data_IF_597340399231
#
_entry.id   IF_597340399231
#
_cell.length_a   1.000
_cell.length_b   1.000
_cell.length_c   1.000
_cell.angle_alpha   90.00
_cell.angle_beta   90.00
_cell.angle_gamma   90.00
#
_symmetry.space_group_name_H-M   'P 1'
#
loop_
_entity.id
_entity.type
_entity.pdbx_description
1 polymer ?
#
# COMPACT_ATOMS: atom_id res chain seq x y z
N UNK A 1 28.67 22.67 5.27
CA UNK A 1 28.38 20.96 5.18
C UNK A 1 28.17 20.51 6.60
N UNK A 2 28.41 20.69 7.34
CA UNK A 2 28.36 20.47 9.06
C UNK A 2 26.72 20.62 9.28
N UNK A 3 26.78 21.87 9.02
CA UNK A 3 25.39 23.02 9.90
C UNK A 3 23.79 21.89 8.72
N UNK A 4 23.92 21.58 8.07
CA UNK A 4 23.20 20.88 7.11
C UNK A 4 22.65 19.35 7.83
N UNK A 5 24.20 18.95 8.21
CA UNK A 5 23.79 17.35 8.77
C UNK A 5 23.27 17.63 10.26
N UNK A 6 23.13 18.77 10.87
CA UNK A 6 22.69 19.44 12.36
C UNK A 6 21.34 19.61 12.36
N UNK A 7 20.84 20.72 11.44
CA UNK A 7 19.53 20.75 10.95
C UNK A 7 18.98 19.78 10.72
N UNK A 8 19.65 18.62 9.41
CA UNK A 8 18.65 17.43 9.66
C UNK A 8 18.55 16.45 10.90
N UNK A 9 19.27 16.52 11.62
CA UNK A 9 19.28 16.06 13.43
C UNK A 9 18.21 16.48 14.21
N UNK A 10 17.96 17.53 13.96
CA UNK A 10 17.16 18.63 14.89
C UNK A 10 15.79 18.86 14.39
N UNK A 11 15.46 18.55 13.28
CA UNK A 11 13.56 18.77 12.70
C UNK A 11 13.09 17.62 12.19
N UNK A 12 13.65 16.14 12.67
CA UNK A 12 13.61 14.93 12.66
C UNK A 12 12.54 14.03 13.48
N UNK A 13 12.38 14.74 14.61
CA UNK A 13 11.65 13.77 15.81
C UNK A 13 10.42 13.17 15.66
N UNK A 14 9.82 13.95 14.69
CA UNK A 14 8.80 12.66 14.46
C UNK A 14 9.09 11.65 13.16
N UNK A 15 9.94 11.63 12.25
CA UNK A 15 10.44 11.07 11.28
C UNK A 15 11.51 9.59 11.72
N UNK A 16 10.97 8.59 12.57
CA UNK A 16 11.65 7.58 12.89
C UNK A 16 13.17 7.01 12.48
N UNK A 17 13.56 5.88 13.21
CA UNK A 17 14.79 5.73 12.05
C UNK A 17 14.87 5.24 11.18
N UNK A 18 13.76 4.89 10.18
CA UNK A 18 13.71 4.68 8.71
C UNK A 18 14.07 5.33 7.29
N UNK A 19 13.72 6.83 8.24
CA UNK A 19 14.26 8.07 7.47
C UNK A 19 15.87 8.20 7.42
N UNK A 20 16.34 7.73 8.58
CA UNK A 20 17.71 8.27 8.30
C UNK A 20 18.47 6.85 7.67
N UNK A 21 18.32 6.10 7.71
CA UNK A 21 18.67 5.03 7.08
C UNK A 21 18.42 4.76 5.28
N UNK A 22 17.36 5.55 5.16
CA UNK A 22 16.90 6.18 3.41
C UNK A 22 17.85 7.09 3.48
N UNK A 23 18.24 8.33 3.82
CA UNK A 23 18.97 9.45 4.11
C UNK A 23 20.21 9.11 3.65
N UNK A 24 21.07 8.46 4.15
CA UNK A 24 22.27 8.15 4.11
C UNK A 24 22.21 7.29 2.92
N UNK A 25 21.49 6.15 2.27
CA UNK A 25 22.21 5.67 1.12
C UNK A 25 21.33 6.60 0.09
N UNK A 26 20.47 8.24 -0.24
CA UNK A 26 20.46 8.64 -0.93
C UNK A 26 21.85 9.94 -0.93
N UNK A 27 21.88 10.55 0.46
CA UNK A 27 23.53 11.13 0.11
C UNK A 27 24.51 10.03 -0.57
N UNK A 28 24.63 8.42 -0.15
CA UNK A 28 25.42 8.39 -1.20
C UNK A 28 25.08 8.05 -2.62
N UNK A 29 24.21 7.91 -3.00
CA UNK A 29 23.68 8.34 -4.56
C UNK A 29 23.59 9.63 -4.94
N UNK A 30 23.33 10.57 -3.95
CA UNK A 30 23.75 12.10 -4.28
C UNK A 30 24.84 12.33 -4.82
N UNK A 31 25.84 12.17 -4.26
CA UNK A 31 27.18 12.54 -4.26
C UNK A 31 27.55 11.81 -5.68
N UNK A 32 27.25 10.25 -6.13
CA UNK A 32 27.16 9.70 -7.08
C UNK A 32 26.66 10.55 -8.58
N UNK A 33 25.53 11.18 -8.42
CA UNK A 33 25.01 11.79 -9.67
C UNK A 33 24.35 13.16 -9.17
N UNK A 34 25.40 13.91 -8.89
CA UNK A 34 25.18 15.71 -9.13
C UNK A 34 23.81 15.89 -9.34
N UNK A 35 23.86 15.33 -10.81
CA UNK A 35 21.94 16.27 -11.34
C UNK A 35 20.61 15.68 -11.00
N UNK A 36 20.43 15.45 -9.93
CA UNK A 36 19.36 14.82 -9.58
C UNK A 36 18.89 14.77 -7.58
N UNK A 37 19.46 15.69 -7.69
CA UNK A 37 19.03 16.60 -6.27
C UNK A 37 17.64 17.08 -6.18
N UNK A 38 16.70 16.94 -5.43
CA UNK A 38 15.57 17.75 -5.03
C UNK A 38 15.56 19.34 -4.76
N UNK A 39 15.24 20.20 -5.78
CA UNK A 39 15.53 21.31 -5.21
C UNK A 39 15.43 21.78 -3.97
N UNK A 40 14.09 21.47 -3.42
CA UNK A 40 14.25 21.46 -1.98
C UNK A 40 15.03 21.10 -0.98
N UNK A 41 16.13 20.46 -1.45
CA UNK A 41 17.36 19.31 -0.43
C UNK A 41 18.47 21.01 -0.92
N UNK A 42 18.53 21.65 -2.32
CA UNK A 42 19.76 22.72 -2.60
C UNK A 42 19.88 24.08 -2.01
N UNK A 43 18.61 24.23 -1.88
CA UNK A 43 17.88 25.82 -1.18
C UNK A 43 17.25 25.61 0.37
N UNK A 44 17.78 26.38 1.43
CA UNK A 44 16.45 26.51 2.39
C UNK A 44 15.34 27.60 1.75
N UNK A 45 14.61 26.75 1.19
CA UNK A 45 13.58 27.83 0.72
C UNK A 45 12.15 27.08 1.11
N UNK A 46 11.47 27.75 2.08
CA UNK A 46 10.38 27.41 2.55
C UNK A 46 8.90 26.46 2.01
N UNK A 47 9.30 27.75 0.37
CA UNK A 47 7.93 27.34 -0.44
C UNK A 47 8.29 26.01 -0.98
N UNK A 48 9.58 25.93 -1.47
CA UNK A 48 9.41 24.41 -2.26
C UNK A 48 9.39 23.42 -1.43
N UNK A 49 10.15 23.30 -0.10
CA UNK A 49 9.87 22.48 1.14
C UNK A 49 8.51 22.19 1.26
N UNK A 50 7.38 23.45 1.02
CA UNK A 50 6.10 22.95 1.25
C UNK A 50 5.22 22.76 -0.08
N UNK A 51 6.12 22.93 -1.13
CA UNK A 51 5.51 22.38 -2.40
C UNK A 51 5.17 21.11 -2.38
N UNK A 52 6.47 20.63 -1.84
CA UNK A 52 6.81 19.06 -1.93
C UNK A 52 6.48 18.85 -1.06
N UNK A 53 5.62 18.84 0.23
CA UNK A 53 5.07 18.24 1.32
C UNK A 53 3.73 17.97 0.32
N UNK A 54 2.84 18.89 0.45
CA UNK A 54 1.88 19.46 -0.36
C UNK A 54 1.78 17.76 -1.53
N UNK A 55 2.30 17.78 -2.52
CA UNK A 55 2.70 17.34 -3.71
C UNK A 55 3.10 15.56 -3.26
N UNK A 56 3.77 15.32 -2.27
CA UNK A 56 4.10 14.08 -2.05
C UNK A 56 2.93 13.90 -1.07
N UNK A 57 2.36 14.18 0.11
CA UNK A 57 1.35 13.95 1.10
C UNK A 57 0.14 13.16 0.06
N UNK A 58 0.04 14.71 -1.11
CA UNK A 58 -1.31 14.00 -1.77
C UNK A 58 -1.27 12.64 -2.05
N UNK A 59 0.34 12.88 -3.02
CA UNK A 59 0.47 11.28 -3.72
C UNK A 59 0.10 9.84 -2.92
N UNK A 60 0.73 10.01 -1.80
CA UNK A 60 0.95 9.37 -0.66
C UNK A 60 -0.50 8.59 -0.37
N UNK A 61 -1.69 9.59 -0.05
CA UNK A 61 -2.93 9.42 0.35
C UNK A 61 -3.80 9.09 -0.82
N UNK A 62 -3.22 9.36 -2.24
CA UNK A 62 -3.99 8.52 -3.03
C UNK A 62 -3.74 7.43 -3.46
N UNK A 63 -2.73 7.21 -3.42
CA UNK A 63 -2.05 5.74 -3.52
C UNK A 63 -2.35 4.72 -1.82
N UNK A 64 -2.93 5.39 -0.55
CA UNK A 64 -3.60 4.73 0.22
C UNK A 64 -4.92 4.48 -0.07
N UNK A 65 -5.62 5.62 -0.64
CA UNK A 65 -7.02 5.22 -1.07
C UNK A 65 -7.01 3.87 -2.05
N UNK A 66 -6.70 4.02 -3.05
CA UNK A 66 -5.82 2.81 -4.19
C UNK A 66 -5.71 1.26 -3.74
N UNK A 67 -4.74 1.73 -2.30
CA UNK A 67 -4.86 0.44 -1.68
C UNK A 67 -5.91 -0.67 -1.18
N UNK A 68 -6.67 0.66 -0.34
CA UNK A 68 -7.68 0.17 0.34
C UNK A 68 -8.72 -0.16 -0.82
N UNK A 69 -9.23 0.30 -1.56
CA UNK A 69 -9.90 -0.45 -2.55
C UNK A 69 -9.28 -1.69 -3.20
N UNK A 70 -8.22 -1.73 -3.67
CA UNK A 70 -7.59 -2.90 -4.01
C UNK A 70 -7.84 -4.31 -2.72
N UNK A 71 -7.54 -3.89 -1.67
CA UNK A 71 -7.76 -4.60 -0.20
C UNK A 71 -9.49 -4.82 -0.04
N UNK A 72 -10.38 -4.39 -0.37
CA UNK A 72 -11.61 -4.20 -0.38
C UNK A 72 -12.55 -5.34 -1.82
N UNK A 73 -11.59 -4.97 -2.56
CA UNK A 73 -11.91 -5.84 -3.81
C UNK A 73 -11.12 -7.42 -3.60
N UNK A 74 -10.06 -7.30 -2.86
CA UNK A 74 -9.89 -8.65 -3.03
C UNK A 74 -10.38 -9.61 -1.74
N UNK A 75 -10.51 -8.71 -0.54
CA UNK A 75 -11.21 -9.50 0.49
C UNK A 75 -12.40 -10.09 -0.04
N UNK A 76 -13.08 -9.33 -0.69
CA UNK A 76 -14.62 -9.90 -0.87
C UNK A 76 -14.45 -11.09 -2.22
N UNK A 77 -13.30 -11.46 -2.79
CA UNK A 77 -13.03 -12.52 -3.87
C UNK A 77 -12.54 -13.16 -3.06
N UNK A 78 -11.74 -13.21 -2.29
CA UNK A 78 -11.62 -14.57 -1.37
C UNK A 78 -12.00 -15.20 -0.55
N UNK A 79 -12.81 -14.42 0.26
CA UNK A 79 -14.36 -14.82 0.88
C UNK A 79 -15.48 -15.70 -0.28
N UNK A 80 -15.29 -15.23 -0.78
CA UNK A 80 -16.24 -15.71 -2.26
C UNK A 80 -15.88 -17.04 -3.01
N UNK A 81 -14.45 -16.85 -3.44
CA UNK A 81 -13.73 -17.84 -3.43
C UNK A 81 -13.83 -19.25 -2.56
N UNK A 82 -13.44 -18.74 -1.62
CA UNK A 82 -13.35 -19.88 -0.09
C UNK A 82 -14.74 -20.96 -0.06
N UNK A 83 -15.70 -19.65 -0.25
CA UNK A 83 -17.05 -20.33 -0.01
C UNK A 83 -17.53 -21.34 -0.99
N UNK A 84 -17.31 -21.06 -2.48
CA UNK A 84 -17.38 -21.83 -3.58
C UNK A 84 -16.53 -22.91 -3.55
N UNK A 85 -15.37 -23.04 -2.92
CA UNK A 85 -14.35 -24.32 -3.11
C UNK A 85 -15.25 -24.87 -1.88
N UNK A 86 -15.46 -24.60 -0.74
CA UNK A 86 -16.73 -25.14 0.17
C UNK A 86 -17.33 -25.95 -0.44
N UNK A 87 -18.50 -25.48 -1.19
CA UNK A 87 -19.51 -25.78 -1.60
C UNK A 87 -18.94 -26.93 -3.08
N UNK A 88 -18.30 -26.86 -3.45
CA UNK A 88 -17.27 -27.85 -4.26
C UNK A 88 -17.38 -29.28 -4.02
N UNK A 89 -16.42 -28.65 -2.72
CA UNK A 89 -16.03 -30.24 -2.12
C UNK A 89 -16.87 -30.89 -1.77
N UNK A 90 -17.84 -30.70 -1.07
CA UNK A 90 -19.29 -31.16 -0.44
C UNK A 90 -19.94 -31.53 -1.72
N UNK A 91 -20.53 -31.42 -2.78
CA UNK A 91 -20.99 -31.44 -4.00
C UNK A 91 -20.00 -32.36 -4.40
N UNK A 92 -18.87 -32.76 -4.53
CA UNK A 92 -17.92 -33.59 -5.04
C UNK A 92 -18.23 -35.09 -4.31
N UNK A 93 -18.06 -34.87 -2.71
CA UNK A 93 -18.55 -36.04 -1.69
C UNK A 93 -19.75 -36.27 -2.05
N UNK A 94 -21.13 -35.57 -2.06
CA UNK A 94 -22.35 -36.22 -2.16
C UNK A 94 -22.53 -36.86 -2.99
N UNK A 95 -22.17 -37.02 -4.48
CA UNK A 95 -22.05 -37.35 -5.80
C UNK A 95 -21.39 -38.28 -5.72
N UNK A 96 -20.30 -39.09 -4.85
CA UNK A 96 -19.32 -39.67 -5.19
C UNK A 96 -18.56 -39.58 -6.12
N UNK A 97 -18.17 -38.51 -6.34
CA UNK A 97 -17.31 -38.25 -7.92
C UNK A 97 -15.68 -38.53 -7.47
N UNK A 98 -15.51 -39.76 -7.73
CA UNK A 98 -14.26 -40.53 -7.36
C UNK A 98 -12.57 -39.68 -8.32
N UNK A 99 -12.69 -38.78 -8.39
CA UNK A 99 -11.57 -37.66 -8.21
C UNK A 99 -10.78 -37.80 -7.40
N UNK A 100 -10.94 -38.04 -6.28
CA UNK A 100 -10.12 -38.81 -5.02
C UNK A 100 -10.63 -40.32 -4.50
N UNK A 101 -9.40 -40.79 -4.89
CA UNK A 101 -9.53 -42.50 -3.97
C UNK A 101 -9.05 -41.89 -2.56
N UNK A 102 -8.98 -41.04 -2.06
CA UNK A 102 -8.70 -41.06 -0.51
C UNK A 102 -9.70 -41.63 0.45
N UNK A 103 -9.11 -42.33 0.92
CA UNK A 103 -10.01 -43.20 2.39
C UNK A 103 -10.51 -42.19 3.57
N UNK A 104 -11.71 -41.04 3.00
CA UNK A 104 -11.96 -39.49 3.73
C UNK A 104 -13.41 -40.10 3.85
N UNK A 105 -13.68 -40.34 5.17
CA UNK A 105 -14.87 -40.83 5.59
C UNK A 105 -16.21 -39.58 5.37
N UNK A 106 -17.34 -40.11 5.32
CA UNK A 106 -18.35 -38.98 5.28
C UNK A 106 -18.40 -38.17 6.69
N UNK A 107 -17.96 -38.50 7.69
CA UNK A 107 -17.43 -38.06 9.32
C UNK A 107 -16.70 -37.13 9.05
N UNK A 108 -15.36 -37.40 8.58
CA UNK A 108 -13.91 -36.47 8.44
C UNK A 108 -14.66 -35.05 6.96
N UNK A 109 -15.56 -35.19 5.86
CA UNK A 109 -16.08 -34.68 5.13
C UNK A 109 -17.02 -33.35 6.03
N UNK A 110 -17.74 -34.03 6.67
CA UNK A 110 -18.47 -33.20 7.52
C UNK A 110 -18.01 -31.91 8.63
N UNK A 111 -17.08 -32.83 9.26
CA UNK A 111 -16.12 -32.06 10.44
C UNK A 111 -15.66 -31.29 9.88
N UNK A 112 -14.51 -31.22 8.86
CA UNK A 112 -13.65 -30.77 8.04
C UNK A 112 -14.83 -29.12 7.01
N UNK A 113 -15.83 -29.61 6.37
CA UNK A 113 -16.49 -28.50 6.49
C UNK A 113 -17.29 -27.59 6.79
N UNK A 114 -17.71 -28.01 7.99
CA UNK A 114 -18.13 -27.25 9.48
C UNK A 114 -16.54 -26.28 10.10
N UNK A 115 -16.16 -27.22 9.82
CA UNK A 115 -14.50 -26.31 10.51
C UNK A 115 -13.99 -25.18 9.68
N UNK A 116 -14.28 -25.42 8.03
CA UNK A 116 -13.92 -24.63 7.64
C UNK A 116 -14.82 -23.59 7.56
N UNK A 117 -16.23 -23.43 7.21
CA UNK A 117 -17.38 -22.74 7.79
C UNK A 117 -16.84 -21.81 8.37
N UNK A 118 -16.61 -21.94 9.69
CA UNK A 118 -16.48 -21.14 10.57
C UNK A 118 -15.08 -20.85 10.40
N UNK A 119 -14.48 -21.31 10.30
CA UNK A 119 -13.29 -19.98 10.23
C UNK A 119 -13.27 -19.04 8.50
N UNK A 120 -13.79 -18.95 7.54
CA UNK A 120 -15.10 -18.85 6.77
C UNK A 120 -15.42 -17.10 7.16
N UNK A 121 -16.39 -17.15 8.05
CA UNK A 121 -17.24 -16.72 8.95
C UNK A 121 -16.39 -15.34 9.67
N UNK A 122 -15.40 -16.13 10.00
CA UNK A 122 -14.54 -15.61 10.98
C UNK A 122 -13.38 -14.78 10.64
N UNK A 123 -13.00 -15.24 9.16
CA UNK A 123 -12.21 -14.31 8.60
C UNK A 123 -13.09 -13.23 7.66
N UNK A 124 -14.50 -13.42 7.70
CA UNK A 124 -15.48 -12.60 6.83
C UNK A 124 -15.36 -11.47 7.82
N UNK A 125 -16.37 -11.42 8.80
CA UNK A 125 -16.28 -10.70 10.21
C UNK A 125 -15.18 -9.61 10.25
N UNK A 126 -13.67 -10.19 10.56
CA UNK A 126 -12.51 -9.75 10.16
C UNK A 126 -12.60 -8.48 9.36
N UNK A 127 -12.59 -9.00 8.19
CA UNK A 127 -11.84 -8.43 6.77
C UNK A 127 -13.06 -7.35 6.84
N UNK A 128 -14.50 -7.33 7.21
CA UNK A 128 -15.75 -6.49 7.15
C UNK A 128 -15.14 -5.24 8.49
N UNK A 129 -14.96 -5.76 9.03
CA UNK A 129 -14.56 -4.70 10.59
C UNK A 129 -13.07 -3.68 10.10
N UNK A 130 -12.44 -4.29 9.10
CA UNK A 130 -10.85 -3.30 8.34
C UNK A 130 -11.75 -1.75 7.82
N UNK A 131 -13.02 -2.27 7.03
CA UNK A 131 -13.79 -1.03 7.03
C UNK A 131 -12.86 -0.27 5.60
N UNK A 132 -12.19 -1.40 4.33
CA UNK A 132 -11.43 -0.57 3.41
C UNK A 132 -11.90 0.42 2.86
N UNK A 133 -13.56 0.46 2.54
CA UNK A 133 -14.16 1.27 1.76
C UNK A 133 -14.41 2.94 2.51
N UNK A 134 -15.01 2.78 3.52
CA UNK A 134 -14.68 4.43 4.22
C UNK A 134 -12.93 4.79 4.14
N UNK A 135 -12.20 3.55 4.84
CA UNK A 135 -10.62 4.38 4.80
C UNK A 135 -10.08 4.88 3.20
N UNK A 136 -10.67 4.39 2.41
CA UNK A 136 -10.39 4.34 0.78
C UNK A 136 -10.88 6.14 0.88
N UNK A 137 -12.28 5.96 0.80
CA UNK A 137 -12.86 7.56 0.65
C UNK A 137 -12.24 8.80 1.67
N UNK A 138 -11.84 8.79 2.95
CA UNK A 138 -11.50 9.33 3.89
C UNK A 138 -9.88 9.62 2.95
N UNK A 139 -9.26 8.79 2.60
CA UNK A 139 -7.99 9.11 2.38
C UNK A 139 -8.06 10.39 0.66
N UNK A 140 -9.15 9.20 -0.33
CA UNK A 140 -9.66 10.12 -1.09
C UNK A 140 -9.37 11.47 -0.95
N UNK A 141 -10.28 11.78 -0.25
CA UNK A 141 -11.08 13.14 0.19
C UNK A 141 -9.84 14.37 0.86
N UNK A 142 -8.76 13.47 1.78
CA UNK A 142 -7.90 14.40 2.38
C UNK A 142 -6.63 14.47 1.21
N UNK A 143 -6.29 13.69 0.00
CA UNK A 143 -5.80 14.14 -1.01
C UNK A 143 -6.65 15.07 -1.78
N UNK A 144 -7.53 14.70 -1.71
CA UNK A 144 -8.23 16.21 -2.81
C UNK A 144 -7.76 17.62 -2.24
N UNK A 145 -8.57 17.53 -0.61
CA UNK A 145 -8.75 18.82 0.00
C UNK A 145 -6.56 19.67 0.02
N UNK A 146 -5.43 18.79 0.30
CA UNK A 146 -3.64 18.74 0.22
C UNK A 146 -3.97 18.86 -1.54
N UNK A 147 -4.49 18.66 -2.71
CA UNK A 147 -4.63 19.05 -3.75
C UNK A 147 -4.90 20.62 -4.10
N UNK A 148 -6.04 21.32 -3.43
CA UNK A 148 -6.61 22.60 -3.32
C UNK A 148 -5.67 23.48 -2.84
N UNK A 149 -4.98 22.95 -1.52
CA UNK A 149 -3.80 23.86 -1.24
C UNK A 149 -2.86 24.27 -1.85
N UNK A 150 -2.24 22.65 -2.56
CA UNK A 150 -0.95 22.42 -3.61
C UNK A 150 -1.73 23.66 -4.95
N UNK A 151 -3.09 23.44 -5.16
CA UNK A 151 -2.78 24.57 -6.49
C UNK A 151 -3.09 26.20 -5.80
N UNK A 152 -3.75 26.27 -4.32
CA UNK A 152 -3.47 27.85 -4.08
C UNK A 152 -2.01 28.05 -3.78
N UNK A 153 -0.74 27.04 -3.34
CA UNK A 153 0.04 27.45 -3.24
C UNK A 153 0.78 27.76 -4.99
N UNK A 154 0.71 27.16 -5.71
CA UNK A 154 0.86 27.45 -7.29
C UNK A 154 0.24 28.80 -7.78
N UNK A 155 -1.10 29.26 -7.39
CA UNK A 155 -1.40 30.31 -8.06
C UNK A 155 -0.82 31.63 -7.22
N UNK A 156 -0.47 31.12 -6.33
CA UNK A 156 0.36 32.76 -5.47
C UNK A 156 1.98 32.96 -5.78
N UNK A 157 2.14 32.15 -7.08
CA UNK A 157 3.63 32.11 -7.66
C UNK A 157 3.55 33.56 -8.41
N UNK A 158 1.98 33.95 -8.96
CA UNK A 158 1.99 34.76 -10.16
C UNK A 158 1.99 36.21 -10.17
N UNK A 159 1.60 36.52 -8.70
CA UNK A 159 0.71 37.45 -8.89
C UNK A 159 0.79 38.43 -7.40
N UNK A 160 1.04 38.00 -6.66
CA UNK A 160 1.43 38.89 -5.18
C UNK A 160 2.86 39.32 -5.23
N UNK A 161 2.81 40.55 -4.30
CA UNK A 161 4.00 41.25 -3.53
C UNK A 161 4.67 40.48 -2.51
N UNK A 162 6.51 40.07 -2.39
CA UNK A 162 6.36 39.24 -1.38
C UNK A 162 6.33 39.38 0.05
N UNK A 163 5.22 40.12 0.24
CA UNK A 163 4.78 40.57 2.07
C UNK A 163 3.51 39.40 1.90
N UNK A 164 2.65 39.64 0.45
CA UNK A 164 1.38 38.97 0.43
C UNK A 164 1.90 37.66 0.60
N UNK A 165 2.96 37.66 -0.50
CA UNK A 165 3.15 36.05 -0.61
C UNK A 165 3.82 34.92 0.54
N UNK A 166 4.66 35.50 1.25
CA UNK A 166 4.73 35.37 2.87
C UNK A 166 3.89 34.77 3.38
N UNK A 167 2.65 36.10 3.49
CA UNK A 167 1.29 35.60 4.04
C UNK A 167 0.31 34.63 3.72
N UNK A 168 0.45 34.48 2.82
CA UNK A 168 -0.18 33.37 1.96
C UNK A 168 0.31 32.13 2.06
N UNK A 169 1.51 31.44 2.19
CA UNK A 169 2.43 30.91 2.50
C UNK A 169 2.62 30.13 3.85
N UNK A 170 2.47 31.44 4.61
CA UNK A 170 1.53 30.96 6.29
C UNK A 170 0.76 30.27 6.16
N UNK A 171 -0.42 31.39 5.79
CA UNK A 171 -1.80 30.41 5.46
C UNK A 171 -1.88 29.35 5.22
N UNK A 172 -1.41 29.07 4.02
CA UNK A 172 -1.56 27.78 3.31
C UNK A 172 -0.74 26.78 4.33
N UNK A 173 0.79 26.69 4.67
CA UNK A 173 1.03 26.00 5.88
C UNK A 173 0.17 25.46 6.90
N UNK A 174 -0.69 26.31 7.72
CA UNK A 174 -1.34 26.10 8.73
C UNK A 174 -2.48 25.64 8.56
N UNK A 175 -3.51 26.20 6.96
CA UNK A 175 -4.31 24.87 6.69
C UNK A 175 -4.26 23.73 6.60
N UNK A 176 -2.65 22.95 5.66
CA UNK A 176 -2.41 22.08 5.50
C UNK A 176 -2.13 21.11 6.88
N UNK A 177 -1.46 22.43 8.08
CA UNK A 177 -1.53 20.95 9.10
C UNK A 177 -2.93 20.92 10.17
N UNK A 178 -4.05 21.66 9.98
CA UNK A 178 -5.04 21.40 10.16
C UNK A 178 -6.00 20.69 9.30
N UNK A 179 -5.33 19.90 7.92
CA UNK A 179 -6.07 18.98 7.06
C UNK A 179 -5.54 17.56 7.91
N UNK A 180 -4.39 17.43 8.12
CA UNK A 180 -3.16 16.34 8.49
C UNK A 180 -3.73 16.11 9.77
N UNK A 181 -4.71 16.91 10.83
CA UNK A 181 -5.01 16.66 12.04
C UNK A 181 -6.63 15.94 11.54
N UNK A 182 -6.83 16.42 10.89
CA UNK A 182 -8.72 15.80 10.41
C UNK A 182 -8.79 14.26 9.99
N UNK A 183 -7.78 14.14 9.63
CA UNK A 183 -7.38 12.43 8.65
C UNK A 183 -6.44 11.47 9.68
N UNK A 184 -6.60 10.61 9.56
CA UNK A 184 -5.72 9.25 9.91
C UNK A 184 -4.34 9.39 8.68
N UNK A 185 -3.66 9.03 9.26
CA UNK A 185 -1.50 8.77 8.76
C UNK A 185 -1.93 7.77 7.72
N UNK A 186 -1.34 7.85 6.64
CA UNK A 186 -0.87 6.84 5.54
C UNK A 186 0.20 5.87 6.08
N UNK A 187 -0.09 4.63 5.62
CA UNK A 187 1.18 3.45 5.70
C UNK A 187 2.70 4.47 5.18
N UNK A 188 3.58 3.66 5.59
CA UNK A 188 5.25 4.02 5.05
C UNK A 188 5.13 3.40 3.66
N UNK A 189 4.30 2.37 3.16
CA UNK A 189 4.47 1.62 1.87
C UNK A 189 3.44 2.06 1.35
N UNK A 190 2.61 3.01 1.33
CA UNK A 190 1.87 3.69 0.48
C UNK A 190 2.56 4.83 0.24
N UNK A 191 3.43 5.53 0.60
CA UNK A 191 4.83 6.61 0.07
C UNK A 191 5.94 6.10 -0.47
N UNK A 192 6.09 5.35 -0.48
CA UNK A 192 7.32 4.25 -1.11
C UNK A 192 6.74 3.83 -2.26
N UNK A 193 4.63 3.38 -2.28
CA UNK A 193 4.43 3.32 -3.56
C UNK A 193 4.57 4.84 -4.41
N UNK A 194 3.96 5.76 -3.98
CA UNK A 194 3.99 7.19 -4.61
C UNK A 194 5.41 6.97 -5.07
N UNK A 195 6.48 6.75 -4.30
CA UNK A 195 7.94 6.98 -5.12
C UNK A 195 8.44 6.20 -6.32
N UNK A 196 7.96 5.17 -6.42
CA UNK A 196 7.96 4.02 -6.99
C UNK A 196 7.12 4.50 -8.69
N UNK A 197 6.22 5.12 -8.21
CA UNK A 197 5.31 5.46 -9.51
C UNK A 197 5.73 6.88 -9.94
N UNK A 198 6.78 7.39 -9.45
CA UNK A 198 7.56 8.83 -9.64
C UNK A 198 8.92 8.46 -10.13
N UNK A 199 9.23 7.04 -10.36
CA UNK A 199 10.91 6.66 -10.42
C UNK A 199 11.60 7.90 -10.90
N UNK A 200 11.28 8.54 -12.40
CA UNK A 200 11.69 8.92 -12.92
C UNK A 200 12.41 10.67 -12.25
N UNK A 201 11.18 11.23 -11.17
CA UNK A 201 11.98 11.95 -10.27
C UNK A 201 12.51 12.07 -8.93
N UNK A 202 12.37 10.60 -8.53
CA UNK A 202 13.29 10.06 -7.58
C UNK A 202 14.82 9.17 -7.93
N UNK A 203 14.91 9.23 -9.24
CA UNK A 203 15.69 8.62 -9.87
C UNK A 203 15.91 7.13 -9.25
N UNK A 204 15.30 6.30 -9.01
CA UNK A 204 15.07 5.05 -8.82
C UNK A 204 15.54 3.95 -10.14
N UNK A 205 16.66 2.60 -9.50
CA UNK A 205 16.79 2.12 -10.63
C UNK A 205 15.75 1.27 -10.58
N UNK A 206 16.35 0.19 -12.07
CA UNK A 206 15.41 -0.86 -12.17
C UNK A 206 15.03 -1.95 -11.08
N UNK A 207 16.19 -2.81 -10.21
CA UNK A 207 16.05 -3.04 -9.28
C UNK A 207 15.36 -2.64 -8.38
N UNK A 208 15.75 -1.30 -7.60
CA UNK A 208 15.00 -0.63 -6.99
C UNK A 208 13.62 -0.72 -7.08
N UNK A 209 13.31 -0.60 -8.25
CA UNK A 209 12.09 -0.64 -8.99
C UNK A 209 11.06 -1.65 -9.07
N UNK A 210 11.88 -2.96 -9.01
CA UNK A 210 11.72 -3.88 -9.00
C UNK A 210 11.31 -4.96 -7.55
N UNK A 211 12.45 -5.15 -6.76
CA UNK A 211 11.95 -5.09 -5.51
C UNK A 211 11.15 -4.39 -4.40
N UNK A 212 11.25 -2.96 -4.47
CA UNK A 212 10.18 -2.04 -4.39
C UNK A 212 8.42 -2.89 -4.30
N UNK A 213 8.28 -2.93 -6.34
CA UNK A 213 6.94 -3.30 -6.39
C UNK A 213 6.62 -4.77 -5.60
N UNK A 214 7.57 -5.38 -5.66
CA UNK A 214 7.62 -6.97 -4.99
C UNK A 214 7.03 -7.04 -3.40
N UNK A 215 8.05 -5.75 -2.91
CA UNK A 215 7.34 -5.79 -1.40
C UNK A 215 5.88 -5.46 -1.15
N UNK A 216 5.74 -4.20 -2.44
CA UNK A 216 4.30 -3.36 -2.03
C UNK A 216 3.33 -4.88 -2.13
N UNK A 217 3.68 -5.73 -2.97
CA UNK A 217 2.38 -6.99 -3.32
C UNK A 217 2.51 -7.89 -2.35
N UNK A 218 3.66 -8.07 -2.10
CA UNK A 218 3.57 -9.21 -0.65
C UNK A 218 3.09 -8.37 0.51
N UNK A 219 2.93 -7.15 0.85
CA UNK A 219 2.44 -6.81 1.96
C UNK A 219 0.66 -6.26 1.75
N UNK A 220 0.74 -5.87 0.61
CA UNK A 220 -0.93 -5.50 -0.01
C UNK A 220 -2.04 -6.87 -0.34
N UNK A 221 -1.58 -7.34 -0.80
CA UNK A 221 -1.90 -8.55 -2.47
C UNK A 221 -1.56 -9.74 -1.65
N UNK A 222 -0.65 -10.47 -1.36
CA UNK A 222 0.62 -11.56 -1.58
C UNK A 222 -1.30 -12.42 -0.52
N UNK A 223 -1.69 -11.54 0.97
CA UNK A 223 -2.26 -13.12 1.52
C UNK A 223 -3.58 -13.29 1.10
N UNK A 224 -4.40 -12.24 0.04
CA UNK A 224 -5.82 -13.15 -1.13
C UNK A 224 -5.03 -13.71 -1.67
N UNK A 225 -4.34 -13.59 -2.67
CA UNK A 225 -4.23 -14.36 -3.64
C UNK A 225 -3.79 -15.72 -3.24
N UNK A 226 -3.14 -15.83 -1.86
CA UNK A 226 -2.68 -16.98 -1.57
C UNK A 226 -3.56 -17.75 -1.17
N UNK A 227 -5.00 -16.99 -0.91
CA UNK A 227 -6.31 -17.49 -0.14
C UNK A 227 -7.01 -18.48 -1.42
N UNK A 228 -7.01 -17.31 -2.24
CA UNK A 228 -7.69 -17.68 -3.97
C UNK A 228 -6.90 -18.76 -4.25
N UNK A 229 -5.76 -18.90 -4.25
CA UNK A 229 -5.52 -19.54 -5.62
C UNK A 229 -5.00 -20.84 -4.51
N UNK A 230 -4.28 -21.01 -3.19
CA UNK A 230 -3.63 -21.95 -2.74
C UNK A 230 -4.33 -23.42 -3.02
N UNK A 231 -6.06 -23.38 -2.63
CA UNK A 231 -6.76 -24.65 -2.91
C UNK A 231 -6.89 -24.93 -4.06
N UNK A 232 -6.18 -24.67 -5.10
CA UNK A 232 -6.63 -24.94 -6.63
C UNK A 232 -5.23 -25.31 -6.91
N UNK A 233 -4.29 -24.76 -6.51
CA UNK A 233 -2.65 -24.92 -6.69
C UNK A 233 -2.63 -26.63 -6.20
N UNK A 234 -3.10 -27.21 -4.62
CA UNK A 234 -3.16 -27.76 -3.77
C UNK A 234 -4.00 -29.22 -4.63
N UNK A 235 -5.10 -28.89 -5.31
CA UNK A 235 -5.84 -29.42 -5.75
C UNK A 235 -5.53 -30.24 -7.05
N UNK A 236 -4.49 -29.53 -8.04
CA UNK A 236 -4.21 -29.40 -9.13
C UNK A 236 -2.74 -30.47 -9.12
N UNK A 237 -1.96 -30.00 -7.67
CA UNK A 237 -0.40 -30.72 -7.36
C UNK A 237 -1.02 -31.88 -6.81
N UNK A 238 -2.08 -32.77 -5.89
CA UNK A 238 -2.23 -33.64 -5.35
C UNK A 238 -2.80 -34.88 -6.75
N UNK A 239 -3.81 -33.95 -7.44
CA UNK A 239 -3.90 -34.71 -8.95
C UNK A 239 -2.71 -35.80 -9.91
N UNK A 240 -1.93 -34.44 -9.76
CA UNK A 240 -0.52 -34.68 -10.59
C UNK A 240 0.19 -35.50 -9.94
N UNK A 241 0.50 -35.46 -8.50
CA UNK A 241 1.03 -36.38 -8.22
C UNK A 241 0.46 -38.14 -7.80
N UNK A 242 -0.29 -38.40 -7.98
CA UNK A 242 -1.33 -39.78 -7.95
C UNK A 242 -1.35 -40.20 -9.60
N UNK A 243 -1.40 -39.31 -10.85
CA UNK A 243 -1.42 -39.73 -11.71
C UNK A 243 0.20 -40.19 -12.16
N UNK A 244 1.19 -39.47 -11.64
CA UNK A 244 2.56 -39.95 -11.11
C UNK A 244 2.91 -41.40 -10.67
N UNK A 245 2.48 -41.57 -9.54
CA UNK A 245 2.32 -42.99 -8.67
C UNK A 245 1.59 -43.88 -9.63
N UNK A 246 0.57 -44.09 -10.25
CA UNK A 246 -0.16 -45.12 -11.12
C UNK A 246 0.88 -45.25 -12.54
N UNK A 247 1.64 -44.40 -12.68
CA UNK A 247 2.00 -44.46 -14.32
C UNK A 247 3.89 -45.43 -13.86
N UNK A 248 3.98 -45.23 -12.13
CA UNK A 248 5.01 -46.19 -11.57
C UNK A 248 4.96 -47.24 -11.36
#
# INVERSE_FOLDING_TARGET
>A
MNNLLDDIKNNYLFYGFYQRYRAKGRLRSIKRNKKKIPPYLLKDNFEQELNYKLWSTKGARFEASTRNLIQKKLSAQSVGFLSAYLIVINIVHIYNLSFWKLNITANDVAFASTAFSILILLYSQLESAEDHGVKAEKFHSCALEIGELYNKLRLSKSQETDEEKRKRIREISNEYDLVLRKYDNHKSYDREKFILNKYHYHGLNFFERFFGQAKYYFLVKFKYHLLIWAPLILFVGLNILKIYEVIK
#
